data_IF_679150962079
#
_entry.id   IF_679150962079
#
_cell.length_a   1.000
_cell.length_b   1.000
_cell.length_c   1.000
_cell.angle_alpha   90.00
_cell.angle_beta   90.00
_cell.angle_gamma   90.00
#
_symmetry.space_group_name_H-M   'P 1'
#
loop_
_entity.id
_entity.type
_entity.pdbx_description
1 polymer ?
#
# COMPACT_ATOMS: atom_id res chain seq x y z
N UNK A 1 -11.68 46.97 -26.59
CA UNK A 1 -10.99 45.76 -27.49
C UNK A 1 -10.63 44.97 -26.06
N UNK A 2 -10.50 45.16 -25.19
CA UNK A 2 -9.80 43.92 -23.85
C UNK A 2 -10.93 43.01 -23.78
N UNK A 3 -12.02 43.18 -23.43
CA UNK A 3 -13.16 42.46 -23.57
C UNK A 3 -13.42 41.19 -24.54
N UNK A 4 -12.93 40.89 -25.46
CA UNK A 4 -12.64 39.56 -26.82
C UNK A 4 -11.42 38.86 -26.18
N UNK A 5 -10.65 39.53 -25.46
CA UNK A 5 -9.00 38.71 -25.10
C UNK A 5 -8.77 37.84 -24.08
N UNK A 6 -10.06 38.31 -23.29
CA UNK A 6 -10.38 37.84 -21.59
C UNK A 6 -11.48 36.11 -22.28
N UNK A 7 -12.26 36.72 -22.64
CA UNK A 7 -12.60 35.48 -23.05
C UNK A 7 -12.28 34.36 -23.80
N UNK A 8 -11.23 35.00 -24.94
CA UNK A 8 -10.53 33.99 -25.30
C UNK A 8 -9.74 32.89 -24.33
N UNK A 9 -8.77 33.53 -23.57
CA UNK A 9 -7.93 33.25 -22.37
C UNK A 9 -8.62 32.21 -21.41
N UNK A 10 -9.87 32.43 -21.04
CA UNK A 10 -10.71 31.67 -20.18
C UNK A 10 -11.29 30.57 -21.12
N UNK A 11 -11.86 30.55 -22.30
CA UNK A 11 -12.18 29.20 -22.63
C UNK A 11 -11.12 28.22 -23.26
N UNK A 12 -9.71 29.42 -23.35
CA UNK A 12 -8.34 28.06 -23.80
C UNK A 12 -8.34 27.88 -22.10
N UNK A 13 -8.29 28.33 -21.01
CA UNK A 13 -8.29 27.46 -19.95
C UNK A 13 -9.29 26.12 -19.32
N UNK A 14 -10.55 26.43 -19.80
CA UNK A 14 -11.51 25.69 -20.09
C UNK A 14 -11.30 24.76 -20.71
N UNK A 15 -10.99 24.89 -22.18
CA UNK A 15 -10.25 23.63 -23.11
C UNK A 15 -9.10 23.12 -22.37
N UNK A 16 -8.07 23.54 -22.08
CA UNK A 16 -6.75 22.71 -21.31
C UNK A 16 -6.99 22.35 -20.48
N UNK A 17 -7.81 22.43 -19.32
CA UNK A 17 -8.82 21.34 -18.12
C UNK A 17 -9.37 20.42 -18.62
N UNK A 18 -10.31 20.56 -19.35
CA UNK A 18 -10.48 19.01 -20.40
C UNK A 18 -9.84 18.47 -20.69
N UNK A 19 -8.93 18.91 -21.38
CA UNK A 19 -7.44 18.15 -22.23
C UNK A 19 -6.40 17.49 -21.02
N UNK A 20 -6.41 18.21 -19.85
CA UNK A 20 -5.70 17.44 -18.69
C UNK A 20 -6.74 16.39 -18.28
N UNK A 21 -7.35 15.89 -18.90
CA UNK A 21 -8.69 15.03 -18.06
C UNK A 21 -7.59 13.72 -17.35
N UNK A 22 -7.37 13.95 -16.29
CA UNK A 22 -6.92 12.94 -15.56
C UNK A 22 -7.51 11.59 -15.52
N UNK A 23 -6.87 10.41 -16.84
CA UNK A 23 -7.51 9.32 -16.98
C UNK A 23 -6.51 8.72 -15.28
N UNK A 24 -7.78 8.12 -14.84
CA UNK A 24 -7.13 7.67 -13.52
C UNK A 24 -7.78 5.96 -14.29
N UNK A 25 -6.52 5.70 -14.21
CA UNK A 25 -6.07 4.64 -15.08
C UNK A 25 -6.65 3.74 -14.03
N UNK A 26 -7.60 2.64 -14.20
CA UNK A 26 -8.71 1.96 -13.49
C UNK A 26 -7.83 0.93 -13.56
N UNK A 27 -6.45 0.54 -12.46
CA UNK A 27 -6.32 -0.67 -12.61
C UNK A 27 -6.79 -1.33 -11.23
N UNK A 28 -7.96 -2.74 -12.15
CA UNK A 28 -8.07 -3.52 -11.53
C UNK A 28 -7.24 -4.50 -10.89
N UNK A 29 -7.04 -4.70 -9.41
CA UNK A 29 -5.81 -5.62 -9.05
C UNK A 29 -6.97 -6.76 -8.48
N UNK A 30 -7.23 -8.07 -9.30
CA UNK A 30 -7.84 -8.78 -8.84
C UNK A 30 -6.58 -10.08 -7.91
N UNK A 31 -6.60 -9.69 -6.87
CA UNK A 31 -6.07 -10.48 -5.93
C UNK A 31 -6.78 -11.86 -5.48
N UNK A 32 -7.03 -12.83 -6.06
CA UNK A 32 -7.30 -14.11 -5.71
C UNK A 32 -7.04 -15.04 -4.46
N UNK A 33 -7.47 -14.87 -3.00
CA UNK A 33 -6.79 -15.11 -2.01
C UNK A 33 -6.47 -16.42 -1.96
N UNK A 34 -7.31 -17.02 -2.60
CA UNK A 34 -7.31 -18.58 -2.45
C UNK A 34 -6.54 -19.37 -3.17
N UNK A 35 -5.19 -19.56 -3.46
CA UNK A 35 -4.49 -20.10 -3.95
C UNK A 35 -2.85 -20.29 -3.63
N UNK A 36 -2.55 -19.53 -2.57
CA UNK A 36 -1.47 -20.35 -2.21
C UNK A 36 -1.95 -21.69 -1.14
N UNK A 37 -2.21 -22.66 -1.32
CA UNK A 37 -1.73 -24.35 -0.74
C UNK A 37 -0.58 -24.03 0.25
N UNK A 38 -0.89 -24.09 1.73
CA UNK A 38 0.22 -23.98 2.71
C UNK A 38 -0.12 -22.51 3.88
N UNK A 39 -0.38 -21.74 3.89
CA UNK A 39 -0.39 -20.21 4.44
C UNK A 39 -1.51 -19.49 5.02
N UNK A 40 -1.11 -18.49 5.75
CA UNK A 40 -2.01 -18.27 6.69
C UNK A 40 -3.18 -17.30 5.82
N UNK A 41 -4.33 -18.12 6.05
CA UNK A 41 -5.75 -17.33 5.55
C UNK A 41 -5.86 -15.88 5.72
N UNK A 42 -7.01 -15.46 4.72
CA UNK A 42 -7.01 -14.17 5.09
C UNK A 42 -7.37 -13.52 6.40
N UNK A 43 -8.48 -14.72 6.93
CA UNK A 43 -9.52 -15.02 8.22
C UNK A 43 -8.05 -14.96 9.07
N UNK A 44 -7.24 -15.95 9.31
CA UNK A 44 -6.21 -15.96 10.57
C UNK A 44 -5.45 -14.93 10.21
N UNK A 45 -5.11 -13.46 9.10
CA UNK A 45 -4.11 -12.35 9.14
C UNK A 45 -5.45 -11.65 9.08
N UNK A 46 -6.74 -11.73 9.96
CA UNK A 46 -7.64 -10.75 10.26
C UNK A 46 -7.91 -9.50 8.86
N UNK A 47 -7.86 -9.94 7.71
CA UNK A 47 -8.48 -9.32 6.71
C UNK A 47 -10.16 -9.78 6.40
N UNK A 48 -10.94 -8.21 6.72
CA UNK A 48 -12.29 -8.49 6.92
C UNK A 48 -12.76 -7.81 5.86
N UNK A 49 -12.90 -7.10 4.92
CA UNK A 49 -13.24 -6.81 3.53
C UNK A 49 -13.91 -8.29 2.84
N UNK A 50 -15.06 -8.44 2.82
CA UNK A 50 -15.59 -9.40 1.93
C UNK A 50 -15.02 -9.70 0.41
N UNK A 51 -14.29 -10.53 -0.23
CA UNK A 51 -14.04 -10.73 -1.57
C UNK A 51 -15.13 -10.11 -2.83
N UNK A 52 -16.09 -10.60 -2.33
CA UNK A 52 -17.66 -11.01 -3.07
C UNK A 52 -17.95 -9.40 -3.09
N UNK A 53 -17.31 -8.54 -2.46
CA UNK A 53 -18.43 -7.18 -2.16
C UNK A 53 -17.24 -6.15 -3.24
N UNK A 54 -17.83 -5.19 -4.30
CA UNK A 54 -16.96 -3.80 -4.55
C UNK A 54 -16.41 -3.20 -3.64
N UNK A 55 -15.33 -3.04 -3.30
CA UNK A 55 -15.22 -1.98 -2.61
C UNK A 55 -14.22 -0.64 -3.44
N UNK A 56 -14.56 0.78 -3.08
CA UNK A 56 -14.24 1.63 -4.11
C UNK A 56 -12.81 1.96 -3.29
N UNK A 57 -12.02 1.99 -4.07
CA UNK A 57 -10.15 2.36 -3.30
C UNK A 57 -9.49 3.40 -4.72
N UNK A 58 -9.05 4.56 -3.48
CA UNK A 58 -8.71 5.43 -3.99
C UNK A 58 -7.16 5.39 -4.00
N UNK A 59 -6.61 5.37 -5.20
CA UNK A 59 -5.31 5.56 -5.07
C UNK A 59 -4.19 7.27 -5.93
N UNK A 60 -3.71 7.82 -4.52
CA UNK A 60 -3.13 9.32 -5.11
C UNK A 60 -1.81 9.40 -5.01
N UNK A 61 -1.15 10.28 -5.63
CA UNK A 61 0.49 10.84 -5.72
C UNK A 61 0.45 12.21 -5.51
N UNK A 62 0.73 12.06 -4.31
CA UNK A 62 0.69 12.77 -3.38
C UNK A 62 2.15 14.10 -2.81
N UNK A 63 2.28 15.29 -2.66
CA UNK A 63 3.59 15.89 -2.52
C UNK A 63 3.49 16.54 -1.32
N UNK A 64 2.46 16.23 -0.02
CA UNK A 64 2.18 16.73 1.17
C UNK A 64 1.82 15.55 2.21
N UNK A 65 2.59 14.44 1.79
CA UNK A 65 2.72 13.59 3.01
C UNK A 65 3.59 13.99 3.85
N UNK A 66 3.76 14.02 5.34
CA UNK A 66 4.57 13.86 6.33
C UNK A 66 6.10 13.58 5.63
N UNK A 67 7.30 14.36 5.69
CA UNK A 67 8.19 14.01 5.15
C UNK A 67 8.89 12.35 5.85
N UNK A 68 8.20 11.68 6.81
CA UNK A 68 9.11 10.44 7.05
C UNK A 68 7.85 8.92 6.63
N UNK A 69 6.46 9.80 5.84
CA UNK A 69 5.41 8.83 5.80
C UNK A 69 6.36 8.78 3.82
N UNK A 70 6.21 8.11 3.61
CA UNK A 70 6.63 7.40 2.13
C UNK A 70 4.80 6.70 1.13
N UNK A 71 3.88 5.82 2.09
CA UNK A 71 3.00 5.97 1.89
C UNK A 71 2.09 6.07 3.49
N UNK A 72 1.00 6.57 3.29
CA UNK A 72 -0.33 6.20 4.04
C UNK A 72 -1.45 5.57 3.53
N UNK A 73 -2.25 5.06 4.07
CA UNK A 73 -3.65 4.50 4.03
C UNK A 73 -4.73 4.64 5.06
N UNK A 74 -5.82 5.31 4.57
CA UNK A 74 -6.66 5.43 5.74
C UNK A 74 -7.97 5.96 4.65
N UNK A 75 -9.13 5.08 5.12
CA UNK A 75 -10.69 4.98 4.81
C UNK A 75 -10.27 4.93 3.10
N UNK A 76 -9.88 3.57 2.86
CA UNK A 76 -9.68 3.26 1.59
C UNK A 76 -9.21 3.72 0.38
N UNK A 77 -7.81 5.22 1.02
CA UNK A 77 -7.34 5.56 -0.14
C UNK A 77 -6.18 5.43 0.46
N UNK A 78 -4.96 4.96 -0.85
CA UNK A 78 -3.71 5.08 -0.86
C UNK A 78 -3.24 6.47 -1.33
N UNK A 79 -2.75 7.15 -0.22
CA UNK A 79 -1.77 8.19 -0.43
C UNK A 79 -0.10 8.10 -0.84
N UNK A 80 0.47 8.08 -1.91
CA UNK A 80 1.78 7.61 -1.92
C UNK A 80 2.69 8.91 -2.66
N UNK A 81 3.48 9.31 -1.42
CA UNK A 81 4.51 10.37 -1.48
C UNK A 81 5.45 10.07 -3.39
N UNK A 82 5.07 11.30 -3.70
CA UNK A 82 5.79 11.56 -5.29
C UNK A 82 7.29 11.65 -5.37
N UNK A 83 7.79 12.68 -3.84
CA UNK A 83 9.02 12.96 -3.62
C UNK A 83 9.80 11.92 -3.15
N UNK A 84 9.14 10.53 -2.86
CA UNK A 84 9.72 8.92 -2.10
C UNK A 84 10.01 8.55 -3.54
N UNK A 85 9.27 8.74 -4.91
CA UNK A 85 9.91 7.93 -5.93
C UNK A 85 11.01 9.10 -6.48
N UNK A 86 11.16 9.98 -6.38
CA UNK A 86 11.98 10.94 -7.36
C UNK A 86 13.27 11.03 -7.90
N UNK A 87 14.07 9.61 -6.92
CA UNK A 87 15.20 9.36 -6.93
C UNK A 87 15.40 7.96 -7.60
N UNK A 88 13.97 7.06 -7.76
CA UNK A 88 14.20 6.02 -8.23
C UNK A 88 14.00 5.96 -9.99
N UNK A 89 14.63 4.93 -10.30
CA UNK A 89 14.40 4.79 -12.03
C UNK A 89 14.17 2.93 -12.36
N UNK A 90 13.58 3.59 -13.51
CA UNK A 90 13.48 2.07 -14.17
C UNK A 90 12.30 0.87 -13.50
N UNK A 91 12.99 0.12 -13.44
CA UNK A 91 12.62 -1.48 -12.57
C UNK A 91 12.59 -0.92 -10.56
N UNK A 92 14.04 -0.11 -10.58
CA UNK A 92 13.85 0.07 -8.97
C UNK A 92 12.40 0.61 -8.56
N UNK A 93 12.24 1.81 -9.77
CA UNK A 93 10.96 2.69 -9.15
C UNK A 93 9.63 1.65 -9.51
N UNK A 94 9.58 0.33 -10.28
CA UNK A 94 8.76 -0.27 -10.61
C UNK A 94 8.74 -1.57 -9.04
N UNK A 95 9.71 -1.91 -8.67
CA UNK A 95 10.03 -2.74 -7.96
C UNK A 95 9.30 -2.22 -6.11
N UNK A 96 9.73 -0.76 -6.23
CA UNK A 96 9.21 -0.28 -4.80
C UNK A 96 7.79 0.25 -4.58
N UNK A 97 7.10 0.67 -5.98
CA UNK A 97 5.65 0.68 -6.03
C UNK A 97 5.10 0.06 -5.67
N UNK A 98 5.35 -0.80 -6.40
CA UNK A 98 4.20 -2.77 -6.73
C UNK A 98 4.55 -3.04 -5.04
N UNK A 99 5.89 -2.95 -4.11
CA UNK A 99 5.91 -3.15 -3.07
C UNK A 99 5.03 -2.70 -2.18
N UNK A 100 5.38 -1.05 -2.38
CA UNK A 100 4.77 -0.13 -1.45
C UNK A 100 3.01 -0.40 -1.77
N UNK A 101 2.12 -0.47 -2.62
CA UNK A 101 0.90 -1.02 -2.92
C UNK A 101 0.16 -2.45 -2.50
N UNK A 102 1.30 -3.20 -2.38
CA UNK A 102 1.20 -5.02 -1.13
C UNK A 102 0.75 -4.10 0.08
N UNK A 103 2.02 -3.59 0.02
CA UNK A 103 1.88 -3.17 1.54
C UNK A 103 0.97 -2.53 2.03
N UNK A 104 0.45 -1.72 1.05
CA UNK A 104 -1.14 0.24 1.68
C UNK A 104 -1.71 -0.95 1.48
N UNK A 105 -2.19 -1.78 0.55
CA UNK A 105 -3.06 -2.62 0.23
C UNK A 105 -3.65 -3.71 1.60
N UNK A 106 -2.79 -4.15 1.70
CA UNK A 106 -2.78 -4.66 3.04
C UNK A 106 -3.22 -4.36 4.17
N UNK A 107 -3.37 -2.92 4.39
CA UNK A 107 -3.62 -2.29 5.18
C UNK A 107 -5.78 -1.80 4.88
N UNK A 108 -5.94 -1.93 3.71
CA UNK A 108 -7.33 -1.25 3.85
C UNK A 108 -7.93 -2.85 3.82
N UNK A 109 -7.51 -4.32 3.73
CA UNK A 109 -8.36 -5.27 3.65
C UNK A 109 -8.18 -5.66 5.62
N UNK A 110 -7.55 -5.34 5.89
CA UNK A 110 -6.99 -5.90 7.60
C UNK A 110 -7.77 -5.13 8.24
N UNK A 111 -7.97 -6.19 9.38
CA UNK A 111 -8.88 -5.16 10.77
C UNK A 111 -8.10 -4.16 11.18
N UNK A 112 -7.86 -3.05 11.84
CA UNK A 112 -7.07 -1.93 11.92
C UNK A 112 -7.16 -1.80 13.78
N UNK A 113 -7.15 -2.77 14.17
CA UNK A 113 -7.22 -3.29 15.60
C UNK A 113 -8.38 -2.25 16.40
N UNK A 114 -9.56 -2.00 15.45
CA UNK A 114 -10.30 -1.19 16.16
C UNK A 114 -9.73 0.31 16.53
N UNK A 115 -8.51 0.67 15.72
CA UNK A 115 -7.80 1.87 15.88
C UNK A 115 -6.78 1.80 16.58
N UNK A 116 -6.29 1.01 17.40
CA UNK A 116 -5.61 0.68 18.38
C UNK A 116 -3.94 0.81 17.78
N UNK A 117 -3.81 1.12 16.67
CA UNK A 117 -2.80 1.53 15.68
C UNK A 117 -1.41 1.83 16.60
N UNK A 118 -1.82 2.92 17.49
CA UNK A 118 -0.77 3.53 18.25
C UNK A 118 -0.22 2.43 19.91
N UNK A 119 -0.79 1.49 20.15
CA UNK A 119 -0.19 0.12 20.48
C UNK A 119 0.98 -0.36 19.71
N UNK A 120 2.26 -0.74 20.77
CA UNK A 120 3.27 -0.73 20.21
C UNK A 120 3.29 -2.30 19.73
N UNK A 121 2.71 -3.44 20.26
CA UNK A 121 1.89 -4.42 19.79
C UNK A 121 1.33 -4.69 18.96
N UNK A 122 0.29 -4.01 19.12
CA UNK A 122 -1.09 -4.07 17.78
C UNK A 122 -0.79 -3.60 17.11
N UNK A 123 -0.13 -1.99 16.68
CA UNK A 123 0.54 -1.47 15.73
C UNK A 123 1.81 -2.11 15.25
N UNK A 124 2.80 -2.70 16.02
CA UNK A 124 3.52 -3.62 15.20
C UNK A 124 3.08 -4.79 13.92
N UNK A 125 2.20 -5.48 14.98
CA UNK A 125 1.39 -6.86 14.17
C UNK A 125 1.08 -6.22 12.83
N UNK A 126 0.14 -5.17 12.92
CA UNK A 126 -0.77 -4.36 11.68
C UNK A 126 0.36 -4.34 10.82
N UNK A 127 1.43 -3.69 11.18
CA UNK A 127 2.63 -3.19 10.34
C UNK A 127 3.20 -4.53 9.78
N UNK A 128 3.43 -5.15 10.59
CA UNK A 128 4.19 -7.05 10.53
C UNK A 128 2.93 -7.77 9.40
N UNK A 129 1.83 -7.71 9.44
CA UNK A 129 1.17 -8.46 8.53
C UNK A 129 1.14 -7.83 6.97
N UNK A 130 0.86 -6.40 7.22
CA UNK A 130 1.39 -5.60 5.62
C UNK A 130 3.06 -6.06 4.80
N UNK A 131 3.43 -5.90 5.63
CA UNK A 131 5.21 -6.47 5.11
C UNK A 131 5.55 -7.78 4.52
N UNK A 132 4.61 -8.66 5.84
CA UNK A 132 4.37 -10.15 5.28
C UNK A 132 3.65 -10.25 4.28
N UNK A 133 2.52 -9.71 3.72
CA UNK A 133 1.92 -9.94 2.15
C UNK A 133 3.07 -9.54 1.17
N UNK A 134 3.51 -8.31 1.37
CA UNK A 134 4.38 -7.32 0.67
C UNK A 134 6.10 -8.75 0.57
N UNK A 135 6.22 -9.04 1.33
CA UNK A 135 7.19 -10.44 1.67
C UNK A 135 6.74 -11.73 0.08
N UNK A 136 5.38 -12.32 0.46
CA UNK A 136 4.84 -13.47 -0.22
C UNK A 136 4.36 -13.47 -1.44
N UNK A 137 4.43 -11.53 -1.58
CA UNK A 137 4.28 -11.29 -2.90
C UNK A 137 6.39 -10.90 -3.84
N UNK A 138 6.75 -11.23 -3.36
CA UNK A 138 8.31 -10.67 -3.84
C UNK A 138 8.94 -9.67 -4.00
N UNK A 139 8.06 -8.58 -2.91
CA UNK A 139 8.35 -7.30 -3.63
C UNK A 139 9.56 -6.57 -2.36
N UNK A 140 9.94 -7.79 -1.74
CA UNK A 140 11.15 -7.54 -0.38
C UNK A 140 11.88 -6.28 -1.12
N UNK A 141 12.25 -5.07 -0.57
CA UNK A 141 13.03 -4.44 -0.35
C UNK A 141 14.46 -4.93 0.22
N UNK A 142 15.69 -4.09 -0.45
CA UNK A 142 16.45 -4.05 -0.10
C UNK A 142 17.19 -3.91 1.10
N UNK A 143 17.98 -4.09 2.06
CA UNK A 143 18.64 -3.27 3.18
C UNK A 143 18.04 -3.71 4.47
N UNK A 144 16.58 -4.58 4.01
CA UNK A 144 15.88 -4.95 5.35
C UNK A 144 16.12 -5.98 6.32
N UNK A 145 15.55 -5.71 8.01
CA UNK A 145 16.37 -6.92 8.49
C UNK A 145 16.20 -8.19 8.60
N UNK A 146 16.71 -9.07 8.40
CA UNK A 146 17.08 -10.47 8.01
C UNK A 146 16.09 -11.00 9.29
N UNK A 147 15.89 -12.51 8.49
CA UNK A 147 15.52 -13.41 9.34
C UNK A 147 16.23 -13.56 10.66
N UNK A 148 15.29 -13.79 11.68
CA UNK A 148 15.85 -13.83 13.39
C UNK A 148 16.22 -12.56 13.87
N UNK A 149 16.23 -11.36 12.80
CA UNK A 149 16.44 -10.02 13.86
C UNK A 149 16.10 -9.45 14.43
N UNK A 150 16.10 -8.43 15.13
CA UNK A 150 14.94 -8.06 16.22
C UNK A 150 14.58 -8.39 17.33
N UNK A 151 14.23 -7.88 18.28
CA UNK A 151 14.64 -8.12 20.17
C UNK A 151 12.97 -8.88 20.30
N UNK A 152 12.41 -8.65 19.46
CA UNK A 152 10.78 -9.11 20.01
C UNK A 152 9.84 -9.62 18.80
N UNK A 153 9.12 -10.50 18.65
CA UNK A 153 8.06 -11.12 17.43
C UNK A 153 7.47 -9.78 16.71
N UNK A 154 6.68 -8.71 17.59
CA UNK A 154 5.77 -8.09 16.88
C UNK A 154 6.42 -6.27 17.20
N UNK A 155 7.87 -6.78 16.55
CA UNK A 155 8.34 -5.45 16.20
C UNK A 155 8.31 -4.58 15.26
N UNK A 156 7.18 -5.23 14.01
CA UNK A 156 6.59 -4.01 13.56
C UNK A 156 7.09 -4.83 11.66
N UNK A 157 6.65 -4.55 10.65
CA UNK A 157 7.34 -4.37 9.49
C UNK A 157 7.98 -6.18 9.20
N UNK A 158 9.30 -6.04 8.49
CA UNK A 158 9.76 -7.35 8.27
C UNK A 158 9.95 -7.93 9.24
N UNK A 159 10.70 -7.56 10.29
CA UNK A 159 10.87 -8.10 11.66
C UNK A 159 9.43 -9.37 12.19
N UNK A 160 8.17 -8.95 12.00
CA UNK A 160 7.20 -9.30 12.32
C UNK A 160 6.80 -10.20 11.31
N UNK A 161 7.17 -9.34 10.19
CA UNK A 161 6.64 -10.34 8.15
C UNK A 161 8.26 -12.03 8.55
N UNK A 162 9.43 -11.96 8.71
CA UNK A 162 9.43 -12.94 9.06
C UNK A 162 9.77 -13.97 9.83
N UNK A 163 8.72 -13.28 11.51
CA UNK A 163 8.08 -14.79 12.15
C UNK A 163 6.88 -14.64 11.31
N UNK A 164 5.98 -14.27 11.43
CA UNK A 164 4.65 -14.90 10.62
C UNK A 164 4.59 -15.99 9.60
N UNK A 165 6.39 -15.62 8.26
CA UNK A 165 6.98 -16.48 7.75
C UNK A 165 6.89 -18.11 8.11
N UNK A 166 7.89 -18.07 9.33
CA UNK A 166 8.68 -18.44 10.14
C UNK A 166 7.47 -19.96 10.46
N UNK A 167 6.44 -18.99 11.14
CA UNK A 167 5.18 -19.95 11.69
C UNK A 167 4.22 -20.70 10.69
N UNK A 168 4.08 -19.84 9.32
CA UNK A 168 3.92 -19.92 8.40
C UNK A 168 4.43 -21.61 8.10
N UNK A 169 5.40 -22.00 8.05
CA UNK A 169 6.79 -22.57 7.70
C UNK A 169 6.56 -23.94 8.92
N UNK A 170 6.33 -23.73 9.79
CA UNK A 170 5.28 -24.72 10.81
C UNK A 170 3.98 -26.01 10.56
N UNK A 171 3.32 -24.96 9.96
CA UNK A 171 1.77 -25.10 9.45
C UNK A 171 1.81 -26.46 8.16
N UNK A 172 3.19 -26.11 7.92
CA UNK A 172 3.12 -27.19 6.45
C UNK A 172 3.68 -27.97 6.36
N UNK A 173 4.41 -28.83 7.95
CA UNK A 173 5.29 -29.61 8.68
C UNK A 173 4.20 -30.81 9.17
#
# INVERSE_FOLDING_TARGET
MANLQVFFFVYLLAALATLHGSSAVEYTVTNEPRSSSGTFSAARLGFQKECSKRWPLGLFIVDNLDPRAIAVTSNDKINVSAKSMESLTGEQLKRSFNGLLYHEMAHVWQWNGNGQQGDDHLGGLIEGITDFVRLKADYVPDGRPRRGDGEHWYKGYAVTAWFLDYCEGLGGA
#
